data_IF_072815964935
#
_entry.id   IF_072815964935
#
_cell.length_a   1.000
_cell.length_b   1.000
_cell.length_c   1.000
_cell.angle_alpha   90.00
_cell.angle_beta   90.00
_cell.angle_gamma   90.00
#
_symmetry.space_group_name_H-M   'P 1'
#
loop_
_entity.id
_entity.type
_entity.pdbx_description
1 polymer ?
#
# COMPACT_ATOMS: atom_id res chain seq x y z
N UNK A 1 -5.94 -18.84 -9.65
CA UNK A 1 -4.88 -17.98 -9.49
C UNK A 1 -4.45 -17.94 -8.27
N UNK A 2 -3.32 -18.20 -7.14
CA UNK A 2 -2.73 -17.46 -6.31
C UNK A 2 -2.48 -16.32 -6.23
N UNK A 3 -2.60 -15.38 -5.02
CA UNK A 3 -2.34 -14.20 -4.55
C UNK A 3 -0.99 -14.38 -3.32
N UNK A 4 -0.30 -13.27 -3.61
CA UNK A 4 0.63 -13.01 -2.59
C UNK A 4 0.63 -11.43 -1.88
N UNK A 5 -0.34 -11.08 -1.04
CA UNK A 5 -0.37 -10.19 -0.51
C UNK A 5 0.68 -9.94 0.91
N UNK A 6 0.92 -7.94 1.08
CA UNK A 6 2.26 -7.93 2.06
C UNK A 6 1.58 -7.94 3.10
N UNK A 7 0.39 -8.41 3.87
CA UNK A 7 -0.45 -8.85 4.89
C UNK A 7 -1.65 -8.44 5.07
N UNK A 8 -2.05 -9.09 6.64
CA UNK A 8 -3.48 -8.63 6.84
C UNK A 8 -4.08 -6.79 6.64
N UNK A 9 -4.66 -6.83 5.82
CA UNK A 9 -5.29 -5.35 6.16
C UNK A 9 -4.46 -4.44 5.69
N UNK A 10 -2.83 -4.52 5.32
CA UNK A 10 -2.50 -3.66 4.43
C UNK A 10 -2.90 -3.27 3.32
N UNK A 11 -2.57 -1.85 3.01
CA UNK A 11 -3.60 -0.71 2.13
C UNK A 11 -3.03 -0.80 0.93
N UNK A 12 -1.51 -1.15 0.22
CA UNK A 12 -1.54 -1.02 -1.14
C UNK A 12 -1.70 -2.84 -1.35
N UNK A 13 -1.14 -3.57 -0.30
CA UNK A 13 -1.10 -5.08 -0.60
C UNK A 13 -2.30 -5.88 -0.56
N UNK A 14 -3.53 -5.02 -0.15
CA UNK A 14 -4.81 -5.76 0.41
C UNK A 14 -5.60 -4.82 0.16
N UNK A 15 -5.78 -4.07 0.91
CA UNK A 15 -7.32 -3.12 0.98
C UNK A 15 -7.53 -2.27 -0.33
N UNK A 16 -6.78 -1.83 -1.02
CA UNK A 16 -6.86 -1.02 -2.25
C UNK A 16 -7.20 -2.13 -3.41
N UNK A 17 -6.43 -3.19 -3.84
CA UNK A 17 -6.24 -4.09 -4.89
C UNK A 17 -8.12 -4.95 -4.60
N UNK A 18 -8.01 -5.64 -3.44
CA UNK A 18 -9.88 -5.63 -3.01
C UNK A 18 -11.04 -4.43 -2.93
N UNK A 19 -10.93 -3.93 -2.76
CA UNK A 19 -11.56 -2.61 -2.80
C UNK A 19 -11.70 -2.30 -4.09
N UNK A 20 -10.26 -2.19 -5.30
CA UNK A 20 -10.60 -2.08 -7.02
C UNK A 20 -11.72 -3.78 -7.26
N UNK A 21 -11.10 -4.41 -7.18
CA UNK A 21 -12.17 -5.54 -7.28
C UNK A 21 -13.59 -5.81 -7.32
N UNK A 22 -13.56 -5.58 -5.84
CA UNK A 22 -15.05 -5.77 -5.37
C UNK A 22 -15.55 -4.54 -6.03
N UNK A 23 -15.93 -3.00 -5.96
CA UNK A 23 -16.31 -2.08 -6.41
C UNK A 23 -16.40 -2.14 -7.92
N UNK A 24 -15.56 -2.62 -8.53
CA UNK A 24 -15.81 -2.91 -10.04
C UNK A 24 -16.41 -3.93 -10.80
N UNK A 25 -17.14 -5.27 -9.68
CA UNK A 25 -17.83 -6.47 -9.97
C UNK A 25 -16.79 -7.24 -10.33
N UNK A 26 -15.78 -7.03 -10.22
CA UNK A 26 -14.70 -8.56 -10.16
C UNK A 26 -14.99 -9.57 -9.39
N UNK A 27 -15.09 -8.80 -8.26
CA UNK A 27 -15.03 -9.96 -7.16
C UNK A 27 -16.21 -9.52 -6.68
N UNK A 28 -17.02 -10.77 -5.79
CA UNK A 28 -18.24 -10.65 -5.07
C UNK A 28 -17.98 -11.09 -3.50
N UNK A 29 -18.42 -9.90 -2.98
CA UNK A 29 -18.16 -10.33 -1.25
C UNK A 29 -18.59 -11.76 -0.89
N UNK A 30 -18.06 -12.70 -0.19
CA UNK A 30 -18.48 -13.78 0.37
C UNK A 30 -18.16 -13.46 2.21
N UNK A 31 -19.41 -13.77 2.93
CA UNK A 31 -19.75 -13.89 3.73
C UNK A 31 -20.99 -11.76 4.30
N UNK A 32 -20.49 -11.77 5.68
CA UNK A 32 -21.43 -10.19 5.72
C UNK A 32 -20.61 -9.17 5.42
N UNK A 33 -20.92 -8.78 3.97
CA UNK A 33 -20.43 -6.87 3.67
C UNK A 33 -20.08 -6.50 4.56
N UNK A 34 -20.73 -6.48 5.69
CA UNK A 34 -20.52 -5.78 7.59
C UNK A 34 -18.89 -6.00 8.25
N UNK A 35 -18.49 -7.10 7.94
CA UNK A 35 -17.85 -7.79 8.59
C UNK A 35 -15.98 -8.23 7.62
N UNK A 36 -15.64 -7.41 8.39
CA UNK A 36 -13.96 -7.29 7.96
C UNK A 36 -13.31 -8.71 8.11
N UNK A 37 -13.72 -9.85 8.91
CA UNK A 37 -12.99 -11.06 8.74
C UNK A 37 -13.63 -11.56 6.67
N UNK A 38 -15.04 -10.80 6.48
CA UNK A 38 -15.41 -12.11 5.14
C UNK A 38 -14.06 -11.25 4.07
N UNK A 39 -13.36 -10.33 4.60
CA UNK A 39 -12.27 -10.16 3.56
C UNK A 39 -11.41 -11.27 2.74
N UNK A 40 -11.06 -11.96 3.88
CA UNK A 40 -10.00 -13.48 3.72
C UNK A 40 -10.79 -14.50 2.72
N UNK A 41 -12.27 -14.68 3.14
CA UNK A 41 -13.38 -15.66 1.97
C UNK A 41 -13.37 -14.98 0.97
N UNK A 42 -13.54 -13.77 0.83
CA UNK A 42 -13.45 -12.98 -0.27
C UNK A 42 -12.07 -12.98 -1.09
N UNK A 43 -10.90 -12.68 -0.78
CA UNK A 43 -9.81 -13.40 -1.23
C UNK A 43 -9.67 -14.48 -1.87
N UNK A 44 -9.80 -15.60 -1.18
CA UNK A 44 -9.58 -17.03 -1.19
C UNK A 44 -11.27 -17.16 -2.58
N UNK A 45 -12.14 -16.88 -2.22
CA UNK A 45 -13.17 -17.13 -3.64
C UNK A 45 -12.57 -16.50 -4.88
N UNK A 46 -12.02 -15.28 -4.79
CA UNK A 46 -11.72 -15.03 -6.37
C UNK A 46 -10.11 -15.33 -6.33
N UNK A 47 -9.20 -15.27 -5.69
CA UNK A 47 -7.80 -16.05 -6.18
C UNK A 47 -8.23 -17.18 -6.00
N UNK A 48 -7.34 -18.03 -4.38
CA UNK A 48 -7.40 -19.32 -4.26
C UNK A 48 -7.33 -19.65 -2.81
N UNK A 49 -7.58 -20.72 -2.35
CA UNK A 49 -7.88 -20.75 -0.64
C UNK A 49 -5.83 -21.02 -0.37
N UNK A 50 -4.83 -21.00 -0.96
CA UNK A 50 -3.20 -21.41 -0.99
C UNK A 50 -2.86 -19.71 -1.21
N UNK A 51 -3.78 -18.94 -1.67
CA UNK A 51 -3.06 -17.32 -1.61
C UNK A 51 -2.41 -17.02 -0.18
N UNK A 52 -1.30 -16.43 0.08
CA UNK A 52 -0.23 -15.87 0.80
C UNK A 52 -1.05 -14.93 1.50
N UNK A 53 -1.84 -14.81 2.71
CA UNK A 53 -1.95 -13.57 3.18
C UNK A 53 -1.15 -13.68 5.04
N UNK A 54 -0.17 -12.97 5.19
CA UNK A 54 0.47 -12.84 6.37
C UNK A 54 -0.33 -12.34 7.34
N UNK A 55 -0.42 -12.70 8.49
CA UNK A 55 -0.85 -12.25 9.52
C UNK A 55 0.46 -12.01 10.77
N UNK A 56 1.69 -11.86 10.28
CA UNK A 56 2.76 -11.54 11.04
C UNK A 56 4.12 -11.59 10.43
N UNK A 57 5.21 -12.08 11.16
CA UNK A 57 6.63 -12.45 10.68
C UNK A 57 6.34 -13.72 9.88
N UNK A 58 6.82 -13.45 8.33
CA UNK A 58 6.54 -14.13 7.57
C UNK A 58 7.69 -14.41 6.43
N UNK A 59 8.50 -15.04 5.89
CA UNK A 59 9.44 -14.78 4.87
C UNK A 59 8.85 -14.43 3.36
N UNK A 60 7.00 -14.17 3.48
CA UNK A 60 6.48 -13.40 2.32
C UNK A 60 6.00 -12.43 3.15
N UNK A 61 5.97 -11.41 4.42
CA UNK A 61 5.14 -10.52 4.54
C UNK A 61 6.18 -9.68 3.98
N UNK A 62 5.19 -8.03 4.07
CA UNK A 62 6.08 -6.94 3.66
C UNK A 62 5.69 -6.65 1.82
N UNK A 63 6.26 -5.69 1.19
CA UNK A 63 6.38 -5.65 -0.15
C UNK A 63 7.25 -6.37 -0.77
N UNK A 64 8.57 -7.03 -0.23
CA UNK A 64 9.88 -7.57 -0.34
C UNK A 64 9.13 -9.04 -0.12
N UNK A 65 8.14 -9.51 1.18
CA UNK A 65 7.74 -10.72 0.88
C UNK A 65 6.98 -11.30 0.06
N UNK A 66 5.97 -10.53 -0.43
CA UNK A 66 4.87 -10.27 -1.17
C UNK A 66 5.41 -10.76 -2.77
N UNK A 67 6.73 -10.15 -2.81
CA UNK A 67 7.35 -9.70 -4.81
C UNK A 67 8.10 -11.93 -4.20
N UNK A 68 8.80 -11.93 -3.73
CA UNK A 68 9.16 -13.38 -2.99
C UNK A 68 8.54 -14.18 -3.22
N UNK A 69 7.30 -14.11 -2.28
CA UNK A 69 6.31 -15.22 -2.12
C UNK A 69 6.46 -15.78 -4.39
N UNK A 70 6.10 -14.40 -5.26
CA UNK A 70 5.74 -14.70 -6.43
C UNK A 70 6.76 -15.22 -7.25
N UNK A 71 8.01 -14.74 -7.18
CA UNK A 71 9.06 -15.13 -7.41
C UNK A 71 9.49 -16.68 -7.15
N UNK A 72 9.40 -17.34 -5.97
CA UNK A 72 9.73 -18.14 -5.82
C UNK A 72 8.87 -19.41 -5.98
N UNK A 73 7.26 -18.87 -6.81
CA UNK A 73 6.60 -19.87 -7.54
C UNK A 73 5.47 -19.88 -6.16
N UNK A 74 5.54 -19.68 -5.05
CA UNK A 74 4.31 -19.76 -3.88
C UNK A 74 3.25 -19.32 -4.68
N UNK A 75 3.47 -18.46 -5.05
CA UNK A 75 2.23 -17.49 -5.77
C UNK A 75 2.11 -16.87 -7.23
N UNK A 76 0.96 -16.82 -7.72
CA UNK A 76 1.52 -16.58 -9.54
C UNK A 76 0.97 -14.61 -9.52
N UNK A 77 0.40 -14.66 -8.70
CA UNK A 77 0.02 -12.80 -8.63
C UNK A 77 0.82 -12.22 -7.35
N UNK A 78 1.23 -11.07 -7.47
CA UNK A 78 1.92 -10.06 -5.95
C UNK A 78 1.50 -9.09 -5.99
N UNK A 79 0.57 -8.66 -5.09
CA UNK A 79 -0.04 -7.28 -4.75
C UNK A 79 0.99 -6.61 -4.17
N UNK A 80 1.36 -5.72 -4.87
CA UNK A 80 2.99 -4.84 -4.40
C UNK A 80 2.52 -3.29 -4.67
N UNK A 81 3.51 -2.33 -4.35
CA UNK A 81 3.96 -1.11 -5.13
C UNK A 81 4.69 -1.34 -6.25
N UNK A 82 4.43 -0.75 -7.52
CA UNK A 82 5.30 -0.59 -9.15
C UNK A 82 6.74 -0.38 -8.77
N UNK A 83 7.33 0.29 -7.97
CA UNK A 83 8.76 0.55 -7.56
C UNK A 83 9.50 -0.74 -6.90
N UNK A 84 8.50 -1.34 -5.92
CA UNK A 84 8.93 -3.15 -5.47
C UNK A 84 10.48 -3.60 -6.49
N UNK A 85 9.60 -4.05 -7.58
CA UNK A 85 11.11 -4.62 -8.32
C UNK A 85 12.09 -4.20 -8.31
N UNK A 86 12.35 -2.67 -8.82
CA UNK A 86 13.63 -2.02 -8.66
C UNK A 86 14.21 -1.92 -7.35
N UNK A 87 13.48 -1.79 -6.47
CA UNK A 87 14.04 -1.69 -4.61
C UNK A 87 14.92 -2.89 -4.80
N UNK A 88 14.17 -4.20 -5.02
CA UNK A 88 15.34 -5.71 -4.17
C UNK A 88 15.60 -6.35 -5.32
N UNK A 89 15.41 -6.17 -6.75
CA UNK A 89 15.60 -7.39 -7.82
C UNK A 89 16.72 -6.69 -8.96
N UNK A 90 17.29 -5.34 -8.69
CA UNK A 90 17.51 -4.70 -9.79
C UNK A 90 19.44 -4.22 -9.14
N UNK A 91 20.47 -4.05 -9.67
CA UNK A 91 21.74 -3.52 -9.46
C UNK A 91 23.03 -4.99 -8.59
N UNK A 92 23.60 -4.33 -8.00
CA UNK A 92 24.52 -5.08 -6.97
C UNK A 92 23.97 -6.42 -6.06
N UNK A 93 22.86 -5.17 -5.22
CA UNK A 93 22.13 -6.12 -3.92
C UNK A 93 21.47 -6.59 -4.29
N UNK A 94 20.43 -6.82 -5.64
CA UNK A 94 19.41 -8.06 -6.46
C UNK A 94 19.56 -9.36 -5.48
N UNK A 95 18.24 -9.68 -5.10
CA UNK A 95 18.45 -10.97 -4.41
C UNK A 95 18.02 -12.34 -5.39
N UNK A 96 18.93 -13.26 -4.77
CA UNK A 96 19.20 -14.51 -5.20
C UNK A 96 17.68 -15.38 -6.11
N UNK A 97 16.38 -14.70 -5.25
CA UNK A 97 14.94 -15.12 -5.69
C UNK A 97 14.76 -14.29 -6.64
N UNK A 98 15.16 -13.46 -7.19
CA UNK A 98 14.50 -12.49 -8.04
C UNK A 98 14.54 -13.28 -9.20
N UNK A 99 13.57 -13.20 -10.49
CA UNK A 99 13.25 -13.34 -11.53
C UNK A 99 13.42 -12.32 -12.75
N UNK A 100 13.79 -12.68 -13.56
CA UNK A 100 14.46 -11.61 -14.54
C UNK A 100 13.45 -10.67 -14.93
N UNK A 101 13.53 -8.95 -15.36
CA UNK A 101 12.64 -8.70 -15.54
C UNK A 101 11.55 -9.35 -16.38
N UNK A 102 12.15 -9.79 -17.89
CA UNK A 102 11.43 -9.99 -18.95
C UNK A 102 10.32 -11.56 -19.09
N UNK A 103 10.65 -12.30 -17.66
CA UNK A 103 10.05 -13.39 -16.88
C UNK A 103 8.67 -12.80 -16.04
N UNK A 104 8.43 -11.15 -15.59
CA UNK A 104 7.75 -10.57 -14.91
C UNK A 104 6.81 -9.77 -15.42
N UNK A 105 5.59 -9.97 -15.64
CA UNK A 105 4.54 -8.56 -16.29
C UNK A 105 3.95 -7.67 -15.31
N UNK A 106 3.75 -6.88 -15.42
CA UNK A 106 3.20 -5.93 -14.73
C UNK A 106 2.35 -5.51 -15.31
N UNK A 107 0.86 -5.76 -14.06
CA UNK A 107 -0.50 -6.01 -14.62
C UNK A 107 -0.82 -4.17 -14.37
N UNK A 108 -2.10 -3.52 -14.72
CA UNK A 108 -2.93 -2.23 -14.93
C UNK A 108 -2.75 -1.84 -12.98
N UNK A 109 -2.30 -0.65 -12.39
CA UNK A 109 -2.50 -0.35 -11.56
C UNK A 109 -4.09 -0.28 -10.75
N UNK A 110 -3.86 -0.42 -9.56
CA UNK A 110 -5.22 -0.74 -8.89
C UNK A 110 -5.43 0.74 -8.55
N UNK A 111 -4.79 1.48 -8.28
CA UNK A 111 -4.80 2.86 -7.19
C UNK A 111 -3.39 2.92 -6.87
N UNK A 112 -3.85 4.32 -5.72
CA UNK A 112 -2.83 5.42 -5.07
C UNK A 112 -2.86 4.63 -3.61
N UNK A 113 -2.26 4.38 -3.00
CA UNK A 113 -1.71 4.51 -1.67
C UNK A 113 -1.09 5.90 -1.12
N UNK A 114 -2.38 6.48 -0.39
CA UNK A 114 -1.82 8.11 -0.03
C UNK A 114 -0.55 7.61 0.71
N UNK A 115 0.46 8.71 0.60
CA UNK A 115 1.85 9.27 1.70
C UNK A 115 1.73 8.98 3.50
N UNK A 116 2.53 8.50 3.72
CA UNK A 116 2.72 9.00 5.20
C UNK A 116 2.80 10.79 5.51
N UNK A 117 1.42 10.87 6.24
CA UNK A 117 0.92 12.27 7.23
C UNK A 117 1.89 12.69 8.82
N UNK A 118 2.75 14.01 8.23
CA UNK A 118 2.48 14.35 9.48
C UNK A 118 1.55 14.90 10.15
N UNK A 119 1.02 14.50 11.04
CA UNK A 119 -0.63 15.12 12.08
C UNK A 119 -0.14 15.80 13.08
N UNK A 120 -0.82 16.88 13.35
CA UNK A 120 -0.84 17.58 14.08
C UNK A 120 -2.65 17.65 15.24
N UNK A 121 -2.05 17.56 16.46
CA UNK A 121 -3.48 18.22 17.10
C UNK A 121 -3.82 19.75 16.66
N UNK A 122 -5.58 19.85 15.99
CA UNK A 122 -5.73 21.17 16.20
C UNK A 122 -6.76 21.98 17.12
N UNK A 123 -6.33 21.62 18.04
CA UNK A 123 -6.61 22.29 19.50
C UNK A 123 -5.07 22.82 20.31
N UNK A 124 -3.85 22.27 19.88
CA UNK A 124 -2.73 22.88 20.19
C UNK A 124 -2.12 23.32 19.36
N UNK A 125 -2.75 24.21 18.26
CA UNK A 125 -2.33 24.80 17.36
C UNK A 125 -1.67 25.62 17.98
N UNK A 126 -0.35 26.00 18.25
CA UNK A 126 0.49 27.43 18.71
C UNK A 126 1.80 27.82 17.15
N UNK A 127 2.26 29.19 17.94
CA UNK A 127 3.29 29.22 17.03
C UNK A 127 4.38 28.29 16.67
N UNK A 128 4.40 27.26 17.34
CA UNK A 128 5.19 26.42 17.24
C UNK A 128 5.94 25.25 16.23
N UNK A 129 3.97 24.83 16.38
CA UNK A 129 3.03 24.08 15.14
C UNK A 129 3.34 25.05 13.71
N UNK A 130 2.42 26.10 13.97
CA UNK A 130 2.94 26.68 12.40
C UNK A 130 4.57 26.88 12.23
N UNK A 131 5.58 27.49 12.94
CA UNK A 131 6.91 27.42 12.36
C UNK A 131 7.60 25.78 11.93
N UNK A 132 7.20 25.16 13.01
CA UNK A 132 6.80 23.17 12.63
C UNK A 132 6.70 23.18 10.98
N UNK A 133 5.40 23.60 10.44
CA UNK A 133 4.89 23.38 9.09
C UNK A 133 5.78 24.10 8.37
N UNK A 134 5.91 25.49 8.68
CA UNK A 134 6.85 26.62 7.34
C UNK A 134 8.36 25.88 7.55
N UNK A 135 8.97 24.73 8.75
CA UNK A 135 10.58 24.93 8.33
C UNK A 135 10.19 23.17 7.68
N UNK A 136 9.07 22.55 7.84
CA UNK A 136 9.02 21.36 7.05
C UNK A 136 8.70 21.48 5.61
N UNK A 137 7.90 22.72 5.07
CA UNK A 137 7.32 23.35 4.06
C UNK A 137 9.16 23.46 3.01
N UNK A 138 9.57 24.62 4.12
CA UNK A 138 11.18 24.67 3.42
C UNK A 138 11.92 24.07 3.07
N UNK A 139 11.63 22.23 3.45
CA UNK A 139 12.46 21.18 2.85
C UNK A 139 12.48 20.85 1.06
N UNK A 140 11.37 21.74 0.35
CA UNK A 140 11.07 21.73 -0.53
C UNK A 140 11.93 22.98 -1.47
N UNK A 141 12.62 23.72 -0.79
CA UNK A 141 12.68 24.83 -1.97
C UNK A 141 14.54 24.39 -2.21
N UNK A 142 15.21 23.42 -1.87
CA UNK A 142 16.69 23.24 -2.08
C UNK A 142 17.24 21.40 -2.19
N UNK A 143 18.04 21.27 -2.65
CA UNK A 143 18.44 20.03 -2.84
C UNK A 143 18.87 19.20 -1.74
N UNK A 144 19.32 19.79 -0.71
CA UNK A 144 19.60 19.43 0.64
C UNK A 144 18.48 19.02 1.26
N UNK A 145 17.29 19.88 0.74
CA UNK A 145 16.41 19.43 1.58
C UNK A 145 15.41 18.62 1.47
N UNK A 146 15.61 17.95 -0.60
CA UNK A 146 14.75 17.01 -0.89
C UNK A 146 15.54 15.85 -0.58
N UNK A 147 17.31 15.75 -0.16
CA UNK A 147 17.96 14.57 -0.12
C UNK A 147 17.59 13.70 1.27
N UNK A 148 17.26 15.20 2.09
CA UNK A 148 17.03 14.61 3.92
C UNK A 148 15.38 13.97 3.43
N UNK A 149 14.86 14.64 2.86
CA UNK A 149 13.21 13.87 2.88
C UNK A 149 12.77 12.81 1.87
N UNK A 150 14.00 12.29 1.06
CA UNK A 150 13.95 11.29 0.21
C UNK A 150 15.12 10.03 1.57
N UNK A 151 15.95 10.54 1.93
CA UNK A 151 16.93 9.31 2.82
C UNK A 151 15.83 9.03 3.98
N UNK A 152 14.91 10.16 4.67
CA UNK A 152 14.72 9.61 6.04
C UNK A 152 13.28 9.05 5.69
N UNK A 153 11.96 9.57 4.57
CA UNK A 153 10.93 8.96 4.44
C UNK A 153 10.80 8.29 2.99
N UNK A 154 11.75 8.55 2.58
CA UNK A 154 11.30 8.01 0.90
C UNK A 154 10.07 9.06 0.08
N UNK A 155 10.43 10.59 0.41
CA UNK A 155 9.23 10.98 -0.36
C UNK A 155 10.54 12.85 -0.93
N UNK A 156 9.32 12.97 -2.00
CA UNK A 156 10.26 14.30 -2.71
C UNK A 156 9.94 15.76 -2.03
N UNK A 157 9.02 15.67 -1.83
CA UNK A 157 7.64 16.84 -0.85
C UNK A 157 7.09 16.74 0.05
N UNK A 158 7.01 17.91 0.77
CA UNK A 158 6.02 17.72 2.02
C UNK A 158 4.98 19.12 1.61
N UNK A 159 4.09 19.02 1.66
CA UNK A 159 2.75 20.04 1.43
C UNK A 159 1.47 19.77 2.32
N UNK A 160 1.37 20.69 2.88
CA UNK A 160 -0.15 20.91 3.47
C UNK A 160 -1.02 20.26 3.20
N UNK A 161 -1.75 19.24 3.54
CA UNK A 161 -2.94 19.04 3.07
C UNK A 161 -4.08 19.00 3.99
N UNK A 162 -5.15 18.38 3.76
CA UNK A 162 -6.37 17.99 4.85
C UNK A 162 -6.74 16.71 4.59
N UNK A 163 -7.75 16.10 5.47
CA UNK A 163 -7.87 14.46 5.72
C UNK A 163 -8.72 14.57 4.05
N UNK A 164 -9.62 15.14 3.85
CA UNK A 164 -10.35 14.75 2.16
C UNK A 164 -9.36 15.07 0.84
N UNK A 165 -8.48 15.85 1.25
CA UNK A 165 -7.52 16.17 0.22
C UNK A 165 -6.58 14.83 -0.17
N UNK A 166 -6.07 14.24 1.17
CA UNK A 166 -4.88 13.68 1.48
C UNK A 166 -5.37 12.01 1.70
N UNK A 167 -6.63 11.33 2.09
CA UNK A 167 -7.27 10.28 2.34
C UNK A 167 -8.57 9.70 0.82
N UNK A 168 -9.09 10.96 0.39
CA UNK A 168 -10.39 10.90 -0.46
C UNK A 168 -10.42 9.68 -1.01
N UNK A 169 -9.63 9.65 -1.92
CA UNK A 169 -8.78 8.80 -3.38
C UNK A 169 -8.85 7.47 -2.34
N UNK A 170 -8.26 7.32 -1.47
CA UNK A 170 -8.14 5.91 -0.23
C UNK A 170 -9.21 5.67 -0.01
N UNK A 171 -10.06 6.15 0.26
CA UNK A 171 -11.49 6.00 1.36
C UNK A 171 -12.16 5.53 0.42
N UNK A 172 -12.36 5.87 -0.93
CA UNK A 172 -13.60 5.96 -2.10
C UNK A 172 -12.55 4.26 -2.51
N UNK A 173 -11.43 4.44 -2.69
CA UNK A 173 -10.94 2.87 -2.40
C UNK A 173 -10.93 1.64 -1.99
N UNK A 174 -11.53 2.09 -0.42
CA UNK A 174 -11.40 0.82 0.27
C UNK A 174 -12.95 1.09 1.05
N UNK A 175 -13.26 1.63 0.17
CA UNK A 175 -15.20 1.83 1.18
C UNK A 175 -15.98 0.68 0.10
N UNK A 176 -15.41 -0.09 -0.36
CA UNK A 176 -15.93 -1.47 -0.85
C UNK A 176 -15.56 -2.70 -0.30
N UNK A 177 -14.36 -2.58 0.95
CA UNK A 177 -14.04 -3.77 1.48
C UNK A 177 -14.81 -4.19 2.56
N UNK A 178 -14.93 -5.33 2.87
CA UNK A 178 -16.37 -5.32 3.55
C UNK A 178 -15.94 -5.06 5.10
N UNK A 179 -16.62 -5.04 5.94
CA UNK A 179 -16.57 -3.86 7.12
C UNK A 179 -15.99 -2.73 7.29
N UNK A 180 -15.06 -2.25 6.11
CA UNK A 180 -14.47 -0.87 6.18
C UNK A 180 -15.86 0.17 5.46
N UNK A 181 -15.94 0.90 7.17
CA UNK A 181 -17.20 2.00 6.40
C UNK A 181 -16.43 3.19 5.95
N UNK A 182 -16.07 3.32 5.63
CA UNK A 182 -15.00 4.75 5.22
C UNK A 182 -15.84 5.80 5.15
N UNK A 183 -16.43 6.57 6.34
CA UNK A 183 -16.59 7.74 7.14
C UNK A 183 -16.00 9.09 6.94
N UNK A 184 -15.40 9.43 5.97
CA UNK A 184 -14.42 10.39 5.80
C UNK A 184 -14.87 12.00 5.52
N UNK A 185 -16.70 12.06 6.19
CA UNK A 185 -17.21 13.36 6.50
C UNK A 185 -16.95 14.14 7.42
#
# INVERSE_FOLDING_TARGET
KKSCHTGWLKSAGMLIPMGYLIGNGYAEVIGDPTEIDSLEATVYGFFSEDSSIPRGCSPYSSYKGAMRCMMEGAGDIALIKDTVYDSYCTGSDAHDWCLDRDEVVMLEPFGQAPSHPALYNPENMDLETISLQEALGALNEDQEGADILWDLLYTKDMIPTNAQDHLGTYGAAVSNVPGIQADFG
#
